data_IF_790439426860
#
_entry.id   IF_790439426860
#
_cell.length_a   1.000
_cell.length_b   1.000
_cell.length_c   1.000
_cell.angle_alpha   90.00
_cell.angle_beta   90.00
_cell.angle_gamma   90.00
#
_symmetry.space_group_name_H-M   'P 1'
#
loop_
_entity.id
_entity.type
_entity.pdbx_description
1 polymer ?
#
# COMPACT_ATOMS: atom_id res chain seq x y z
N UNK A 1 -18.73 10.58 9.25
CA UNK A 1 -19.12 9.25 8.89
C UNK A 1 -18.08 8.75 7.60
N UNK A 2 -17.20 7.95 7.25
CA UNK A 2 -16.58 7.45 5.98
C UNK A 2 -17.81 7.32 5.05
N UNK A 3 -18.02 7.75 3.75
CA UNK A 3 -18.51 7.33 2.95
C UNK A 3 -18.73 5.88 2.64
N UNK A 4 -19.75 5.39 2.03
CA UNK A 4 -19.91 3.83 1.74
C UNK A 4 -18.78 3.34 1.08
N UNK A 5 -18.95 3.98 0.52
CA UNK A 5 -17.71 3.68 -1.36
C UNK A 5 -16.44 3.60 -0.66
N UNK A 6 -15.94 4.50 0.18
CA UNK A 6 -14.49 4.48 1.12
C UNK A 6 -14.45 3.29 1.98
N UNK A 7 -15.79 2.46 3.05
CA UNK A 7 -15.39 1.25 3.55
C UNK A 7 -15.64 0.15 2.90
N UNK A 8 -15.99 0.70 1.55
CA UNK A 8 -15.77 -0.60 0.25
C UNK A 8 -14.27 -0.74 -0.46
N UNK A 9 -14.07 0.23 -0.16
CA UNK A 9 -12.47 0.19 -0.99
C UNK A 9 -11.60 -0.28 0.17
N UNK A 10 -11.82 0.56 1.19
CA UNK A 10 -10.51 -0.29 2.25
C UNK A 10 -10.98 -1.83 2.62
N UNK A 11 -12.12 -2.36 2.55
CA UNK A 11 -12.13 -3.98 2.11
C UNK A 11 -11.52 -4.51 0.80
N UNK A 12 -12.22 -4.03 0.10
CA UNK A 12 -10.79 -4.80 -1.45
C UNK A 12 -9.93 -4.42 -1.22
N UNK A 13 -9.22 -3.18 -0.72
CA UNK A 13 -7.78 -3.21 -0.32
C UNK A 13 -7.06 -4.09 0.46
N UNK A 14 -7.78 -4.24 1.71
CA UNK A 14 -7.38 -5.72 2.66
C UNK A 14 -7.18 -6.97 1.57
N UNK A 15 -7.95 -7.23 1.01
CA UNK A 15 -8.68 -8.77 0.25
C UNK A 15 -7.29 -8.42 -0.53
N UNK A 16 -7.15 -7.58 -1.96
CA UNK A 16 -6.12 -7.62 -2.56
C UNK A 16 -5.06 -7.77 -1.95
N UNK A 17 -4.80 -6.70 -0.79
CA UNK A 17 -3.19 -6.99 0.19
C UNK A 17 -3.14 -8.11 0.65
N UNK A 18 -3.61 -9.24 1.32
CA UNK A 18 -3.48 -10.23 2.06
C UNK A 18 -3.38 -11.36 0.53
N UNK A 19 -4.05 -11.00 -0.24
CA UNK A 19 -3.44 -11.95 -1.68
C UNK A 19 -2.69 -11.98 -2.13
N UNK A 20 -2.13 -11.04 -2.49
CA UNK A 20 -0.99 -10.55 -3.07
C UNK A 20 0.53 -10.27 -2.76
N UNK A 21 0.06 -10.34 -1.12
CA UNK A 21 1.19 -10.03 -0.21
C UNK A 21 1.61 -10.99 0.98
N UNK A 22 0.88 -11.54 0.78
CA UNK A 22 0.38 -12.68 2.57
C UNK A 22 0.67 -12.01 3.55
N UNK A 23 0.26 -10.61 3.84
CA UNK A 23 0.23 -9.81 4.54
C UNK A 23 -1.06 -8.89 4.69
N UNK A 24 -1.54 -9.26 6.18
CA UNK A 24 -2.52 -8.31 6.87
C UNK A 24 -2.16 -6.84 7.33
N UNK A 25 -2.18 -6.16 6.52
CA UNK A 25 -1.65 -4.52 6.57
C UNK A 25 -3.59 -3.38 7.16
N UNK A 26 -3.69 -3.45 8.31
CA UNK A 26 -5.12 -3.15 9.17
C UNK A 26 -5.07 -1.87 9.55
N UNK A 27 -3.48 -1.06 9.64
CA UNK A 27 -3.24 0.07 10.09
C UNK A 27 -2.70 1.22 9.17
N UNK A 28 -3.13 2.02 9.68
CA UNK A 28 -2.37 3.53 9.16
C UNK A 28 -1.16 4.34 10.00
N UNK A 29 -0.74 5.47 9.80
CA UNK A 29 -0.01 6.08 10.20
C UNK A 29 -0.33 6.18 12.02
N UNK A 30 -0.98 6.17 12.52
CA UNK A 30 -1.23 5.91 14.07
C UNK A 30 -1.08 4.83 14.92
N UNK A 31 0.14 4.82 15.36
CA UNK A 31 1.37 3.99 15.72
C UNK A 31 2.02 4.26 17.28
N UNK A 32 2.26 3.37 17.94
CA UNK A 32 3.81 3.39 18.91
C UNK A 32 4.62 2.91 18.53
N UNK A 33 6.14 3.05 18.60
CA UNK A 33 7.34 2.59 17.80
C UNK A 33 8.45 2.60 19.26
N UNK A 34 9.19 1.48 19.41
CA UNK A 34 10.36 1.74 20.52
C UNK A 34 11.08 2.25 18.97
N UNK A 35 12.53 3.01 19.95
CA UNK A 35 13.62 3.76 19.48
C UNK A 35 14.20 2.24 18.20
N UNK A 36 14.83 1.22 18.53
CA UNK A 36 14.96 -0.09 17.97
C UNK A 36 14.50 -0.25 16.40
N UNK A 37 12.94 0.12 16.44
CA UNK A 37 11.83 -0.18 15.29
C UNK A 37 12.11 1.38 14.51
N UNK A 38 12.41 2.44 14.51
CA UNK A 38 12.49 3.59 14.08
C UNK A 38 13.65 3.73 13.90
N UNK A 39 14.96 2.89 14.15
CA UNK A 39 16.28 2.95 13.45
C UNK A 39 16.16 1.87 12.23
N UNK A 40 15.48 0.67 12.65
CA UNK A 40 15.18 -0.04 11.30
C UNK A 40 14.15 0.72 10.09
N UNK A 41 13.27 1.61 10.78
CA UNK A 41 12.61 2.05 9.77
C UNK A 41 13.31 2.99 8.93
N UNK A 42 13.89 3.91 9.37
CA UNK A 42 15.38 5.15 9.34
C UNK A 42 15.86 4.60 7.94
N UNK A 43 16.61 3.30 7.74
CA UNK A 43 17.26 2.36 7.16
C UNK A 43 16.75 1.61 6.08
N UNK A 44 15.07 1.59 5.96
CA UNK A 44 14.36 1.26 4.90
C UNK A 44 13.65 2.09 4.20
N UNK A 45 14.51 1.66 2.56
CA UNK A 45 14.41 2.57 1.38
C UNK A 45 12.79 2.63 1.38
N UNK A 46 11.79 1.82 2.02
CA UNK A 46 10.55 1.75 1.47
C UNK A 46 9.70 2.50 2.12
N UNK A 47 10.08 2.81 3.49
CA UNK A 47 9.84 3.78 4.27
C UNK A 47 9.26 5.09 3.50
N UNK A 48 9.86 5.48 2.44
CA UNK A 48 9.97 7.24 1.67
C UNK A 48 8.34 6.35 0.74
N UNK A 49 8.44 5.51 0.50
CA UNK A 49 7.36 5.02 -0.46
C UNK A 49 6.06 4.53 0.32
N UNK A 50 5.83 3.93 1.44
CA UNK A 50 4.91 3.51 2.16
C UNK A 50 5.48 3.32 3.83
N UNK A 51 4.65 4.04 5.18
CA UNK A 51 4.96 3.85 6.04
C UNK A 51 4.23 2.43 6.84
N UNK A 52 3.32 2.12 6.37
CA UNK A 52 2.36 0.98 6.70
C UNK A 52 3.14 -0.53 6.06
N UNK A 53 3.85 -0.52 5.14
CA UNK A 53 4.02 -1.83 4.21
C UNK A 53 5.35 -1.54 4.77
N UNK A 54 6.02 -0.49 4.74
CA UNK A 54 7.44 -0.98 5.57
C UNK A 54 7.54 -1.03 6.74
N UNK A 55 6.81 -0.66 7.86
CA UNK A 55 6.66 -1.13 9.12
C UNK A 55 6.24 -3.06 9.24
N UNK A 56 5.69 -3.05 8.34
CA UNK A 56 5.26 -4.74 8.31
C UNK A 56 6.08 -5.58 7.41
N UNK A 57 6.60 -4.84 6.99
CA UNK A 57 8.10 -5.44 5.96
C UNK A 57 9.35 -5.79 7.10
N UNK A 58 9.22 -4.53 8.08
CA UNK A 58 10.54 -4.57 8.91
C UNK A 58 10.21 -5.29 10.52
N UNK A 59 9.17 -5.41 10.99
CA UNK A 59 8.45 -5.92 12.28
C UNK A 59 7.71 -7.20 11.74
N UNK A 60 7.91 -7.76 12.78
CA UNK A 60 6.75 -9.59 12.35
C UNK A 60 6.03 -8.90 13.60
N UNK A 61 6.22 -8.90 15.07
CA UNK A 61 5.42 -8.35 15.76
C UNK A 61 4.27 -7.33 15.86
N UNK A 62 3.31 -6.95 15.38
CA UNK A 62 2.33 -6.16 16.09
C UNK A 62 1.32 -5.94 16.47
N UNK A 63 0.96 -5.25 18.01
CA UNK A 63 0.02 -5.58 18.82
C UNK A 63 -1.19 -4.33 18.29
N UNK A 64 -1.97 -4.58 17.79
CA UNK A 64 -3.36 -4.32 17.42
C UNK A 64 -4.05 -3.97 18.23
N UNK A 65 -4.66 -2.35 18.89
CA UNK A 65 -5.47 -1.80 19.91
C UNK A 65 -6.40 -0.99 18.75
N UNK A 66 -8.00 -1.61 19.15
CA UNK A 66 -8.97 -0.67 18.56
C UNK A 66 -8.93 0.72 19.11
N UNK A 67 -9.47 1.36 18.02
CA UNK A 67 -8.86 2.64 18.70
C UNK A 67 -10.81 3.25 17.54
N UNK A 68 -11.58 3.93 18.00
CA UNK A 68 -12.68 4.89 17.33
C UNK A 68 -12.01 6.05 16.56
N UNK A 69 -12.10 6.51 14.93
CA UNK A 69 -11.66 7.50 14.38
C UNK A 69 -12.85 8.04 14.33
N UNK A 70 -12.26 9.30 15.09
CA UNK A 70 -13.62 10.45 15.33
C UNK A 70 -13.20 11.23 13.92
N UNK A 71 -13.97 12.11 13.77
CA UNK A 71 -14.37 13.17 12.81
C UNK A 71 -13.56 14.45 12.95
N UNK A 72 -13.18 14.93 11.56
CA UNK A 72 -12.20 16.19 11.79
C UNK A 72 -12.55 17.33 12.20
N UNK A 73 -12.25 18.11 13.03
CA UNK A 73 -12.42 19.68 13.61
C UNK A 73 -12.66 20.50 12.39
N UNK A 74 -11.52 20.64 11.69
CA UNK A 74 -11.26 21.56 11.02
C UNK A 74 -10.67 21.12 9.58
N UNK A 75 -10.77 21.43 8.73
CA UNK A 75 -10.29 21.55 7.43
C UNK A 75 -10.97 20.46 6.67
N UNK A 76 -11.17 20.78 5.04
CA UNK A 76 -11.15 19.49 3.98
C UNK A 76 -10.15 18.27 4.42
N UNK A 77 -10.68 16.80 4.14
CA UNK A 77 -9.34 16.24 3.78
C UNK A 77 -8.68 16.32 2.42
N UNK A 78 -7.22 16.35 2.51
CA UNK A 78 -6.43 16.17 1.83
C UNK A 78 -6.40 14.84 0.73
N UNK A 79 -6.97 13.77 1.47
CA UNK A 79 -6.90 12.65 0.46
C UNK A 79 -7.84 12.32 -0.67
N UNK A 80 -7.79 12.18 -1.91
CA UNK A 80 -8.76 11.91 -3.16
C UNK A 80 -8.99 10.73 -3.46
N UNK A 81 -9.54 9.87 -3.90
CA UNK A 81 -9.79 8.81 -4.18
C UNK A 81 -8.64 7.84 -4.76
N UNK A 82 -8.33 9.07 -5.67
CA UNK A 82 -6.66 8.36 -6.66
C UNK A 82 -6.03 8.44 -5.82
N UNK A 83 -5.53 9.53 -4.75
CA UNK A 83 -4.76 9.44 -3.56
C UNK A 83 -4.36 7.87 -3.10
N UNK A 84 -5.89 7.93 -2.08
CA UNK A 84 -6.03 6.59 -1.68
C UNK A 84 -5.72 5.48 -2.92
N UNK A 85 -5.97 5.26 -3.58
CA UNK A 85 -5.77 4.22 -5.14
C UNK A 85 -3.89 3.91 -4.80
N UNK A 86 -3.88 5.27 -5.36
CA UNK A 86 -2.37 5.07 -5.03
C UNK A 86 -1.50 4.81 -3.70
N UNK A 87 -2.08 4.59 -2.46
CA UNK A 87 -1.69 5.03 -1.59
C UNK A 87 -1.72 3.44 -1.36
N UNK A 88 -2.77 2.68 -1.52
CA UNK A 88 -3.33 1.62 -1.33
C UNK A 88 -1.94 0.64 -2.05
N UNK A 89 -2.08 0.86 -3.35
CA UNK A 89 -0.81 0.16 -4.22
C UNK A 89 0.61 0.38 -3.72
N UNK A 90 1.08 1.69 -3.03
CA UNK A 90 2.15 1.76 -2.33
C UNK A 90 2.48 1.01 -1.75
N UNK A 91 1.49 0.50 -0.51
CA UNK A 91 1.53 -0.17 0.76
C UNK A 91 2.09 -1.81 0.02
N UNK A 92 1.03 -2.06 -1.33
CA UNK A 92 1.46 -3.51 -1.78
C UNK A 92 2.96 -3.44 -2.68
N UNK A 93 3.18 -2.61 -2.91
CA UNK A 93 4.33 -2.35 -3.75
C UNK A 93 5.97 -2.48 -3.02
N UNK A 94 5.78 -2.12 -1.54
CA UNK A 94 6.66 -2.61 -0.81
C UNK A 94 6.90 -3.91 -0.62
N UNK A 95 5.97 -4.61 -0.69
CA UNK A 95 6.01 -6.50 -1.26
C UNK A 95 6.32 -7.09 -3.12
N UNK A 96 6.43 -6.01 -3.97
CA UNK A 96 7.03 -6.82 -5.35
C UNK A 96 7.36 -7.39 -5.45
N UNK A 97 8.39 -8.36 -4.85
CA UNK A 97 8.74 -9.64 -5.09
C UNK A 97 7.62 -10.69 -4.62
N UNK A 98 7.38 -10.30 -3.62
CA UNK A 98 6.33 -11.28 -3.33
C UNK A 98 4.89 -11.67 -4.50
N UNK A 99 4.82 -10.36 -4.72
CA UNK A 99 3.36 -9.98 -5.51
C UNK A 99 3.73 -10.35 -7.01
N UNK A 100 4.87 -10.71 -7.38
CA UNK A 100 5.46 -10.71 -8.95
C UNK A 100 5.06 -12.83 -8.53
N UNK A 101 5.86 -13.31 -7.73
CA UNK A 101 6.18 -14.76 -7.77
C UNK A 101 4.47 -15.11 -7.41
N UNK A 102 3.66 -14.61 -7.02
CA UNK A 102 2.25 -15.43 -6.37
C UNK A 102 1.23 -14.58 -8.01
N UNK A 103 1.54 -13.55 -8.65
CA UNK A 103 0.83 -13.26 -9.64
C UNK A 103 1.50 -14.03 -10.10
N UNK A 104 2.77 -14.77 -11.05
CA UNK A 104 2.90 -15.67 -11.71
C UNK A 104 2.27 -17.03 -11.52
N UNK A 105 2.03 -17.40 -10.07
CA UNK A 105 1.13 -18.92 -10.01
C UNK A 105 0.06 -18.30 -10.65
N UNK A 106 -0.46 -17.31 -10.04
CA UNK A 106 -2.04 -16.82 -10.38
C UNK A 106 -2.48 -17.10 -11.57
N UNK A 107 -1.79 -16.84 -13.06
CA UNK A 107 -1.77 -16.62 -14.47
C UNK A 107 -1.68 -18.32 -14.74
N UNK A 108 -0.54 -18.80 -14.13
CA UNK A 108 -0.56 -20.21 -14.65
C UNK A 108 -2.13 -20.67 -14.43
N UNK A 109 -1.91 -21.06 -12.91
CA UNK A 109 -3.22 -21.95 -12.59
C UNK A 109 -4.67 -21.37 -13.43
N UNK A 110 -4.66 -20.37 -13.94
CA UNK A 110 -5.98 -19.52 -14.32
C UNK A 110 -5.94 -19.56 -15.92
N UNK A 111 -4.90 -19.90 -16.66
CA UNK A 111 -4.78 -20.24 -18.23
C UNK A 111 -5.29 -21.42 -17.63
N UNK A 112 -4.87 -22.48 -17.07
CA UNK A 112 -5.48 -23.98 -17.29
C UNK A 112 -6.96 -23.63 -17.18
N UNK A 113 -7.19 -23.20 -15.93
CA UNK A 113 -8.98 -23.12 -15.56
C UNK A 113 -9.48 -22.86 -17.32
N UNK A 114 -8.79 -21.74 -17.66
CA UNK A 114 -10.14 -21.05 -18.79
C UNK A 114 -9.84 -21.92 -20.14
N UNK A 115 -8.41 -22.50 -19.86
CA UNK A 115 -8.23 -23.21 -21.28
C UNK A 115 -9.51 -23.73 -22.42
N UNK A 116 -10.63 -24.12 -22.17
CA UNK A 116 -11.74 -24.76 -22.98
C UNK A 116 -12.69 -23.45 -23.33
N UNK A 117 -12.97 -22.29 -22.03
CA UNK A 117 -13.92 -21.27 -22.29
C UNK A 117 -13.57 -20.04 -22.75
N UNK A 118 -12.09 -20.09 -23.58
CA UNK A 118 -11.28 -18.57 -23.81
C UNK A 118 -11.99 -17.78 -24.69
N UNK A 119 -12.67 -16.44 -23.65
CA UNK A 119 -13.05 -15.53 -23.85
C UNK A 119 -12.65 -14.39 -23.55
N UNK A 120 -13.03 -12.99 -24.48
CA UNK A 120 -12.70 -11.60 -24.00
C UNK A 120 -13.36 -11.32 -22.94
N UNK A 121 -14.41 -12.11 -22.13
CA UNK A 121 -14.78 -11.63 -20.95
C UNK A 121 -13.94 -12.39 -19.75
N UNK A 122 -13.86 -13.45 -20.27
CA UNK A 122 -12.30 -14.56 -19.39
C UNK A 122 -10.91 -13.93 -19.38
N UNK A 123 -10.60 -13.04 -20.22
CA UNK A 123 -9.08 -12.54 -20.36
C UNK A 123 -9.44 -10.93 -19.45
N UNK A 124 -10.70 -10.64 -19.47
CA UNK A 124 -10.74 -9.21 -18.32
C UNK A 124 -9.75 -9.19 -16.97
N UNK A 125 -9.67 -10.10 -16.29
CA UNK A 125 -9.08 -10.21 -15.01
C UNK A 125 -7.65 -10.53 -15.18
N UNK A 126 -7.03 -11.01 -16.34
CA UNK A 126 -5.80 -10.83 -17.23
C UNK A 126 -5.13 -10.04 -17.15
N UNK A 127 -5.78 -8.83 -17.52
CA UNK A 127 -5.78 -7.78 -18.31
C UNK A 127 -5.54 -6.84 -16.91
N UNK A 128 -6.61 -6.51 -15.64
CA UNK A 128 -6.35 -5.96 -14.76
C UNK A 128 -5.26 -6.70 -13.85
N UNK A 129 -4.81 -8.09 -13.73
CA UNK A 129 -4.07 -8.36 -13.15
C UNK A 129 -2.34 -7.49 -13.40
N UNK A 130 -2.07 -7.57 -14.93
CA UNK A 130 -1.07 -7.25 -15.56
C UNK A 130 -1.02 -5.54 -15.43
N UNK A 131 -1.72 -5.15 -15.18
CA UNK A 131 -1.97 -3.11 -14.74
C UNK A 131 -1.76 -3.24 -13.74
N UNK A 132 -2.15 -3.94 -12.67
CA UNK A 132 -1.68 -3.64 -11.25
C UNK A 132 -0.14 -4.14 -11.41
N UNK A 133 0.30 -5.16 -11.77
CA UNK A 133 1.19 -5.37 -11.30
C UNK A 133 2.93 -4.25 -12.13
N UNK A 134 2.16 -3.44 -13.35
CA UNK A 134 2.52 -2.74 -13.85
C UNK A 134 2.43 -1.29 -12.60
N UNK A 135 1.62 -0.75 -12.06
CA UNK A 135 1.24 0.08 -11.42
C UNK A 135 1.95 0.00 -9.96
N UNK A 136 2.22 -1.48 -9.76
CA UNK A 136 2.89 -1.96 -8.19
C UNK A 136 4.41 -1.08 -8.56
N UNK A 137 4.60 -2.08 -9.68
CA UNK A 137 6.60 -1.99 -10.26
C UNK A 137 6.85 -0.80 -10.22
N UNK A 138 6.10 0.28 -11.10
CA UNK A 138 6.22 1.64 -10.84
C UNK A 138 6.34 2.70 -9.40
N UNK A 139 5.23 2.31 -8.79
CA UNK A 139 5.29 2.47 -7.70
C UNK A 139 6.45 2.13 -6.37
N UNK A 140 7.14 0.93 -6.90
CA UNK A 140 8.20 0.32 -6.17
C UNK A 140 9.66 1.38 -7.11
N UNK A 141 9.26 1.90 -7.65
CA UNK A 141 10.68 2.68 -7.82
C UNK A 141 10.88 4.01 -7.25
N UNK A 142 9.70 4.75 -6.30
CA UNK A 142 9.81 5.45 -5.04
C UNK A 142 10.49 5.05 -4.35
N UNK A 143 11.23 3.61 -4.14
CA UNK A 143 11.57 3.24 -2.69
C UNK A 143 13.35 3.72 -2.76
N UNK A 144 13.25 5.24 -2.41
CA UNK A 144 14.78 6.17 -2.56
C UNK A 144 15.32 6.60 -1.53
N UNK A 145 16.56 5.79 -0.96
CA UNK A 145 16.84 6.19 0.00
C UNK A 145 17.56 8.39 -0.26
N UNK A 146 17.69 8.22 -0.93
CA UNK A 146 18.61 10.06 -0.85
C UNK A 146 17.42 10.96 -1.10
N UNK A 147 16.03 10.49 -1.80
CA UNK A 147 14.95 11.68 -2.00
C UNK A 147 14.30 11.75 0.07
N UNK A 148 14.62 10.12 0.48
CA UNK A 148 14.32 10.18 1.75
C UNK A 148 15.20 10.92 2.51
N UNK A 149 16.28 10.98 2.51
CA UNK A 149 17.37 11.40 3.48
C UNK A 149 17.23 13.20 3.14
N UNK A 150 17.22 13.80 1.78
CA UNK A 150 16.70 14.79 1.37
C UNK A 150 15.39 15.78 1.63
N UNK A 151 14.40 14.76 2.17
CA UNK A 151 12.70 15.34 2.80
C UNK A 151 13.05 16.47 3.41
N UNK A 152 13.53 16.71 3.75
CA UNK A 152 13.53 17.91 4.76
C UNK A 152 13.97 18.98 3.99
N UNK A 153 14.40 19.26 2.76
CA UNK A 153 14.07 20.01 1.46
C UNK A 153 12.82 20.23 1.26
N UNK A 154 11.75 19.67 1.36
CA UNK A 154 10.58 20.29 0.99
C UNK A 154 9.12 20.64 2.22
N UNK A 155 9.76 20.99 2.99
CA UNK A 155 9.20 21.71 4.11
C UNK A 155 9.21 23.40 3.62
N UNK A 156 8.25 23.86 3.32
CA UNK A 156 8.75 25.72 3.32
C UNK A 156 8.35 25.76 4.63
N UNK A 157 9.69 27.23 4.70
CA UNK A 157 10.13 27.30 6.02
C UNK A 157 9.38 27.55 7.27
N UNK A 158 9.19 26.92 8.49
CA UNK A 158 8.93 26.52 9.54
C UNK A 158 8.29 28.14 10.28
N UNK A 159 8.48 29.03 9.88
CA UNK A 159 8.31 30.64 10.76
C UNK A 159 7.21 30.93 10.06
N UNK A 160 6.83 30.67 8.67
CA UNK A 160 5.48 30.51 7.94
C UNK A 160 4.43 29.35 8.18
N UNK A 161 3.92 29.82 9.35
CA UNK A 161 2.67 29.14 9.75
C UNK A 161 1.60 29.91 8.59
N UNK A 162 1.29 28.80 7.86
CA UNK A 162 0.00 29.71 6.93
C UNK A 162 -1.41 29.36 7.63
#
# INVERSE_FOLDING_TARGET
>A
LENLVFKICYQVHKLVTLTFTGKSIKYGNFTCLPKTTVEKMINEKATWNSFSGSLTKIERELISIPSTRGNRYFGPSKMSFFNLLKHSLSIISVFRQTVLIRSALFIVVYILMIKSNASVITAIPLILLLVMIYSISNLALRENMEEFNNSLKNILDITKIK
#
